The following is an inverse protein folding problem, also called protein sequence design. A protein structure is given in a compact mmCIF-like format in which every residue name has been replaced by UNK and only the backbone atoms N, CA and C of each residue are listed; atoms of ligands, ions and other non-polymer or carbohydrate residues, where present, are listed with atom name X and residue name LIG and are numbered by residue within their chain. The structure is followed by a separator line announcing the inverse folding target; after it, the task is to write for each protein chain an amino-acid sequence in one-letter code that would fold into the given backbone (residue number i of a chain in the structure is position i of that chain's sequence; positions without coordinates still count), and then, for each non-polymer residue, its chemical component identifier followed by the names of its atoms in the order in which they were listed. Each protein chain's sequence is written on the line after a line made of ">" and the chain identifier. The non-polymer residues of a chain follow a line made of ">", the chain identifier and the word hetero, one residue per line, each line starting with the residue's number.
data_IF_608035920454
#
_entry.id   IF_608035920454
#
_cell.length_a   1.000
_cell.length_b   1.000
_cell.length_c   1.000
_cell.angle_alpha   90.00
_cell.angle_beta   90.00
_cell.angle_gamma   90.00
#
_symmetry.space_group_name_H-M   'P 1'
#
loop_
_entity.id
_entity.type
_entity.pdbx_description
1 polymer ?
#
# COMPACT_ATOMS: atom_id res chain seq x y z
N UNK A 1 -0.53 -19.06 5.60
CA UNK A 1 -1.19 -17.81 5.86
C UNK A 1 -2.37 -17.47 5.43
N UNK A 2 -3.63 -17.44 6.36
CA UNK A 2 -4.86 -17.91 5.53
C UNK A 2 -5.76 -16.47 5.85
N UNK A 3 -5.40 -15.51 6.53
CA UNK A 3 -6.09 -14.58 6.86
C UNK A 3 -5.04 -13.07 6.58
N UNK A 4 -5.78 -12.02 6.56
CA UNK A 4 -5.22 -11.10 6.78
C UNK A 4 -4.63 -10.76 7.87
N UNK A 5 -5.18 -11.37 9.09
CA UNK A 5 -4.54 -10.78 10.32
C UNK A 5 -3.23 -11.47 10.35
N UNK A 6 -3.10 -12.78 9.73
CA UNK A 6 -1.74 -13.27 9.43
C UNK A 6 -1.19 -12.40 8.45
N UNK A 7 -1.03 -12.11 7.85
CA UNK A 7 -0.38 -10.97 6.89
C UNK A 7 0.05 -9.94 7.66
N UNK A 8 -1.04 -9.39 8.66
CA UNK A 8 -0.53 -8.26 9.50
C UNK A 8 0.47 -8.32 10.59
N UNK A 9 0.22 -9.63 11.02
CA UNK A 9 1.16 -10.15 11.94
C UNK A 9 2.36 -10.18 11.51
N UNK A 10 2.64 -11.00 10.22
CA UNK A 10 3.86 -11.66 9.53
C UNK A 10 3.81 -9.54 8.93
N UNK A 11 3.90 -9.15 8.83
CA UNK A 11 3.85 -7.65 7.91
C UNK A 11 4.95 -7.16 9.28
N UNK A 12 4.00 -6.98 10.08
CA UNK A 12 4.50 -5.97 11.98
C UNK A 12 5.91 -6.79 12.28
N UNK A 13 6.01 -7.90 12.32
CA UNK A 13 6.88 -8.54 12.93
C UNK A 13 8.19 -8.20 12.36
N UNK A 14 8.22 -8.29 10.79
CA UNK A 14 9.50 -7.92 10.41
C UNK A 14 9.49 -6.38 10.15
N UNK A 15 8.84 -5.57 10.01
CA UNK A 15 8.72 -4.30 9.32
C UNK A 15 8.65 -2.88 10.49
N UNK A 16 8.21 -3.83 11.52
CA UNK A 16 7.62 -2.52 12.71
C UNK A 16 8.65 -3.37 14.13
N UNK A 17 9.99 -2.16 14.08
CA UNK A 17 11.20 -2.23 15.11
C UNK A 17 10.22 -2.31 16.52
N UNK A 18 11.23 -2.77 17.76
CA UNK A 18 10.32 -2.81 18.78
C UNK A 18 11.01 -1.36 19.65
N UNK A 19 10.05 -1.20 20.26
CA UNK A 19 9.78 0.40 21.25
C UNK A 19 9.59 1.26 20.01
N UNK A 20 8.21 0.87 18.80
CA UNK A 20 7.88 1.71 18.41
C UNK A 20 5.86 2.39 18.81
N UNK A 21 6.19 3.57 19.65
CA UNK A 21 4.95 4.22 20.24
C UNK A 21 3.44 3.05 19.77
N UNK A 22 2.49 2.60 20.55
CA UNK A 22 1.32 1.90 20.48
C UNK A 22 0.69 2.96 19.24
N UNK A 23 0.68 3.75 19.63
CA UNK A 23 -0.81 4.80 18.65
C UNK A 23 0.15 4.51 16.66
N UNK A 24 1.04 4.72 16.68
CA UNK A 24 2.19 4.41 15.76
C UNK A 24 1.92 3.27 15.27
N UNK A 25 1.61 1.91 15.84
CA UNK A 25 1.59 0.25 15.81
C UNK A 25 0.03 0.96 14.68
N UNK A 26 -0.60 1.01 16.17
CA UNK A 26 -2.19 1.32 15.48
C UNK A 26 -2.42 2.06 14.41
N UNK A 27 -2.04 3.16 13.84
CA UNK A 27 -1.79 3.82 12.78
C UNK A 27 -1.58 3.18 11.46
N UNK A 28 -0.28 1.88 11.75
CA UNK A 28 0.34 1.05 10.79
C UNK A 28 -0.97 0.41 10.05
N UNK A 29 -1.85 0.09 10.87
CA UNK A 29 -2.41 -1.59 10.63
C UNK A 29 -3.77 -0.68 10.46
N UNK A 30 -3.74 0.06 11.01
CA UNK A 30 -5.10 0.93 9.93
C UNK A 30 -4.90 1.37 8.64
N UNK A 31 -3.28 1.93 8.30
CA UNK A 31 -3.75 1.95 6.86
C UNK A 31 -3.06 0.56 5.81
N UNK A 32 -2.59 -0.41 6.68
CA UNK A 32 -2.86 -1.66 6.20
C UNK A 32 -4.05 -2.63 5.79
N UNK A 33 -4.54 -2.57 6.54
CA UNK A 33 -6.34 -2.97 6.75
C UNK A 33 -6.69 -1.96 5.42
N UNK A 34 -6.57 -0.85 5.27
CA UNK A 34 -7.49 0.39 3.96
C UNK A 34 -6.94 -0.32 2.67
N UNK A 35 -5.69 -0.71 3.18
CA UNK A 35 -4.77 -0.96 2.08
C UNK A 35 -5.84 -2.19 0.61
N UNK A 36 -5.69 -3.09 2.19
CA UNK A 36 -6.08 -4.29 1.89
C UNK A 36 -7.85 -4.69 1.32
N UNK A 37 -8.13 -3.48 2.10
CA UNK A 37 -9.95 -3.36 1.67
C UNK A 37 -10.02 -2.63 0.19
N UNK A 38 -8.88 -1.42 -0.33
CA UNK A 38 -9.08 -0.99 -1.83
C UNK A 38 -8.69 -2.14 -2.74
N UNK A 39 -7.59 -2.77 -2.03
CA UNK A 39 -7.52 -4.37 -3.45
C UNK A 39 -8.70 -5.02 -3.44
N UNK A 40 -9.22 -4.99 -2.32
CA UNK A 40 -10.52 -6.37 -2.66
C UNK A 40 -11.51 -5.31 -2.96
N UNK A 41 -12.08 -4.15 -3.18
CA UNK A 41 -12.47 -3.22 -4.10
C UNK A 41 -12.20 -2.98 -5.55
N UNK A 42 -11.04 -3.33 -6.11
CA UNK A 42 -10.81 -3.05 -7.07
C UNK A 42 -10.69 -5.02 -7.95
N UNK A 43 -10.60 -5.74 -6.92
CA UNK A 43 -11.17 -7.32 -7.47
C UNK A 43 -12.07 -7.39 -7.85
N UNK A 44 -13.14 -6.54 -6.57
CA UNK A 44 -14.77 -7.16 -7.25
C UNK A 44 -15.34 -6.32 -8.32
N UNK A 45 -14.68 -5.16 -8.17
CA UNK A 45 -15.52 -4.43 -9.49
C UNK A 45 -14.92 -5.11 -11.26
N UNK A 46 -13.31 -5.67 -10.97
CA UNK A 46 -13.14 -6.67 -12.17
C UNK A 46 -13.87 -8.02 -12.27
N UNK A 47 -14.58 -8.94 -11.21
CA UNK A 47 -15.20 -9.51 -11.65
C UNK A 47 -16.75 -9.29 -11.54
N UNK A 48 -16.69 -8.07 -11.23
CA UNK A 48 -18.33 -7.73 -11.99
C UNK A 48 -18.44 -7.33 -12.99
N UNK A 49 -17.25 -6.79 -13.64
CA UNK A 49 -17.19 -6.72 -15.39
C UNK A 49 -17.26 -7.66 -16.03
N UNK A 50 -16.98 -8.77 -15.59
CA UNK A 50 -16.36 -10.11 -16.37
C UNK A 50 -15.15 -10.14 -16.94
N UNK A 51 -14.50 -9.58 -16.37
CA UNK A 51 -13.23 -9.28 -16.92
C UNK A 51 -12.09 -11.04 -16.80
N UNK A 52 -11.37 -11.39 -18.30
CA UNK A 52 -11.24 -12.82 -18.32
C UNK A 52 -9.85 -13.24 -17.38
N UNK A 53 -9.90 -14.35 -17.21
CA UNK A 53 -8.58 -14.57 -16.42
C UNK A 53 -7.27 -13.99 -16.88
N UNK A 54 -7.37 -13.98 -17.90
CA UNK A 54 -5.76 -13.67 -18.63
C UNK A 54 -5.73 -12.02 -18.38
N UNK A 55 -6.65 -11.41 -18.64
CA UNK A 55 -6.76 -10.15 -18.12
C UNK A 55 -6.92 -9.41 -16.68
N UNK A 56 -6.66 -10.56 -15.69
CA UNK A 56 -6.97 -10.34 -14.51
C UNK A 56 -5.20 -11.06 -14.25
N UNK A 57 -4.89 -11.79 -14.67
CA UNK A 57 -3.15 -12.00 -14.42
C UNK A 57 -2.24 -10.79 -15.18
N UNK A 58 -2.71 -10.19 -16.28
CA UNK A 58 -1.84 -9.00 -16.66
C UNK A 58 -1.82 -7.82 -16.13
N UNK A 59 -3.47 -7.63 -15.29
CA UNK A 59 -3.07 -6.39 -14.12
C UNK A 59 -2.50 -7.04 -13.01
N UNK A 60 -2.42 -7.76 -12.08
CA UNK A 60 -1.67 -8.52 -11.64
C UNK A 60 -0.06 -8.42 -11.81
N UNK A 61 0.15 -8.60 -12.95
CA UNK A 61 1.58 -8.21 -13.09
C UNK A 61 1.92 -6.93 -13.37
N UNK A 62 1.06 -6.52 -13.66
CA UNK A 62 1.40 -4.98 -13.46
C UNK A 62 1.67 -4.25 -12.11
N UNK A 63 0.54 -4.79 -11.61
CA UNK A 63 0.80 -4.22 -9.79
C UNK A 63 2.11 -4.63 -9.16
N UNK A 64 2.71 -6.01 -10.04
CA UNK A 64 4.14 -6.36 -9.17
C UNK A 64 5.36 -5.31 -9.95
N UNK A 65 5.10 -4.92 -10.96
CA UNK A 65 6.13 -4.31 -11.74
C UNK A 65 5.70 -3.20 -10.81
N UNK A 66 4.47 -2.56 -10.67
CA UNK A 66 4.69 -1.00 -9.62
C UNK A 66 5.25 -0.98 -8.29
N UNK A 67 4.29 -2.39 -7.64
CA UNK A 67 5.25 -2.52 -6.76
C UNK A 67 7.19 -2.40 -6.68
N UNK A 68 7.49 -3.23 -7.56
CA UNK A 68 9.07 -3.18 -7.63
C UNK A 68 9.92 -1.47 -7.62
N UNK A 69 9.06 -0.76 -8.85
CA UNK A 69 9.27 0.51 -9.01
C UNK A 69 9.57 1.25 -7.73
N UNK A 70 7.80 1.15 -7.31
CA UNK A 70 8.25 1.86 -5.82
C UNK A 70 8.99 1.80 -4.57
N UNK A 71 9.55 0.59 -3.92
CA UNK A 71 10.38 -0.14 -3.21
C UNK A 71 11.41 0.34 -4.25
N UNK A 72 12.02 0.45 -5.54
CA UNK A 72 13.02 1.12 -5.86
C UNK A 72 13.52 2.69 -5.80
N UNK A 73 12.37 3.48 -5.53
CA UNK A 73 12.01 4.42 -5.62
C UNK A 73 11.99 5.59 -4.13
N UNK A 74 11.83 3.71 -3.27
CA UNK A 74 11.44 4.29 -1.84
C UNK A 74 13.01 4.45 -1.28
N UNK A 75 14.11 3.38 -2.02
CA UNK A 75 15.25 3.07 -1.62
C UNK A 75 15.85 4.36 -2.14
N UNK A 76 15.91 4.85 -3.12
CA UNK A 76 16.83 6.11 -3.60
C UNK A 76 16.37 7.44 -2.65
N UNK A 77 15.05 7.46 -2.25
CA UNK A 77 14.64 8.72 -1.91
C UNK A 77 13.54 9.34 -2.80
N UNK A 78 13.23 8.97 -3.48
CA UNK A 78 12.62 9.59 -4.24
C UNK A 78 10.77 9.66 -4.10
N UNK A 79 10.43 8.92 -3.10
CA UNK A 79 9.03 8.72 -2.64
C UNK A 79 8.90 9.63 -1.60
N UNK A 80 10.11 9.98 -0.40
CA UNK A 80 10.01 10.91 0.49
C UNK A 80 10.15 12.06 -0.22
N UNK A 81 11.17 12.39 -1.29
CA UNK A 81 11.15 13.59 -1.58
C UNK A 81 9.85 13.94 -2.31
N UNK A 82 9.02 13.40 -2.85
CA UNK A 82 7.72 13.73 -3.51
C UNK A 82 6.49 14.29 -2.56
N UNK A 83 6.57 13.75 -1.52
CA UNK A 83 5.73 13.74 -0.34
C UNK A 83 6.33 14.91 0.42
N UNK A 84 7.41 15.42 -0.04
CA UNK A 84 8.36 16.96 1.07
C UNK A 84 7.33 17.87 -0.19
N UNK A 85 7.53 17.39 -0.99
CA UNK A 85 6.91 18.30 -2.61
C UNK A 85 5.29 18.62 -2.38
N UNK A 86 4.97 17.40 -2.41
CA UNK A 86 3.00 17.35 -1.65
C UNK A 86 2.98 18.11 -0.12
N UNK A 87 3.47 18.01 0.72
CA UNK A 87 3.30 18.44 1.89
C UNK A 87 3.89 19.94 1.75
N UNK A 88 4.65 20.74 0.94
CA UNK A 88 4.81 21.95 0.60
C UNK A 88 3.83 22.96 -0.07
N UNK A 89 3.15 22.28 -1.02
CA UNK A 89 2.32 22.65 -2.21
C UNK A 89 0.83 22.64 -1.11
N UNK A 90 0.61 21.93 -0.42
CA UNK A 90 -0.70 22.38 0.74
C UNK A 90 -0.46 23.31 1.37
N UNK A 91 0.71 23.43 2.16
CA UNK A 91 1.15 24.93 3.05
C UNK A 91 1.14 26.15 2.34
N UNK A 92 1.00 26.07 0.96
CA UNK A 92 1.25 27.27 -0.07
C UNK A 92 -0.22 27.62 -0.64
N UNK A 93 -0.95 26.76 -0.87
CA UNK A 93 -2.57 26.97 -1.30
C UNK A 93 -3.19 27.70 -0.08
N UNK A 94 -3.82 28.41 -0.44
CA UNK A 94 -4.68 29.63 0.23
C UNK A 94 -5.95 28.93 0.37
N UNK A 95 -6.42 28.56 1.98
CA UNK A 95 -7.45 27.86 2.34
C UNK A 95 -8.43 28.89 1.77
#
# INVERSE_FOLDING_TARGET
>A
MNTIRDLWDFYSEEMIKDGVPVMVVFECRVAFYSGVRGLLILLDHMDKTNVSTVAIKEVINAWRDELKDFGSRLESGDIEDEERVRAARSEIVPS
#
